data_IF_324219926729
#
_entry.id   IF_324219926729
#
_cell.length_a   1.000
_cell.length_b   1.000
_cell.length_c   1.000
_cell.angle_alpha   90.00
_cell.angle_beta   90.00
_cell.angle_gamma   90.00
#
_symmetry.space_group_name_H-M   'P 1'
#
loop_
_entity.id
_entity.type
_entity.pdbx_description
1 polymer ?
#
# COMPACT_ATOMS: atom_id res chain seq x y z
N UNK A 1 15.17 9.01 -19.10
CA UNK A 1 14.86 9.39 -20.78
C UNK A 1 14.46 10.12 -20.59
N UNK A 2 14.71 11.47 -21.04
CA UNK A 2 13.87 12.73 -21.51
C UNK A 2 12.83 13.10 -22.31
N UNK A 3 11.79 13.47 -21.90
CA UNK A 3 11.07 14.19 -23.12
C UNK A 3 10.41 15.06 -22.89
N UNK A 4 10.82 16.19 -24.18
CA UNK A 4 10.35 17.62 -24.05
C UNK A 4 9.31 17.63 -24.80
N UNK A 5 7.81 18.28 -24.44
CA UNK A 5 6.48 18.67 -25.05
C UNK A 5 6.93 19.93 -25.28
N UNK A 6 6.48 20.07 -26.25
CA UNK A 6 6.01 21.43 -27.07
C UNK A 6 4.05 21.85 -27.22
N UNK A 7 4.18 22.53 -27.06
CA UNK A 7 2.81 22.82 -26.08
C UNK A 7 1.86 24.37 -27.44
N UNK A 8 1.16 23.76 -28.21
CA UNK A 8 1.00 24.75 -29.25
C UNK A 8 -0.78 24.35 -30.12
N UNK A 9 -1.47 24.87 -29.34
CA UNK A 9 -3.02 25.57 -29.47
C UNK A 9 -4.19 25.15 -29.91
N UNK A 10 -5.01 25.58 -28.62
CA UNK A 10 -6.67 25.51 -28.55
C UNK A 10 -7.40 26.41 -29.74
N UNK A 11 -8.61 25.97 -30.34
CA UNK A 11 -9.56 26.97 -30.81
C UNK A 11 -9.50 26.38 -32.76
N UNK A 12 -10.98 26.21 -33.30
CA UNK A 12 -12.27 26.31 -32.59
C UNK A 12 -13.38 25.42 -33.42
N UNK A 13 -14.27 24.90 -33.25
CA UNK A 13 -15.34 24.29 -33.84
C UNK A 13 -15.90 25.45 -35.30
N UNK A 14 -16.64 25.01 -35.85
CA UNK A 14 -17.92 24.28 -35.90
C UNK A 14 -18.21 23.34 -37.11
N UNK A 15 -19.62 22.42 -36.45
CA UNK A 15 -19.81 21.56 -37.15
C UNK A 15 -20.73 21.93 -39.10
N UNK A 16 -20.86 20.85 -39.76
CA UNK A 16 -22.62 20.64 -39.68
C UNK A 16 -23.00 19.42 -39.90
N UNK A 17 -24.39 18.89 -39.70
CA UNK A 17 -24.83 17.73 -39.81
C UNK A 17 -25.04 16.88 -41.30
N UNK A 18 -24.87 15.46 -41.74
CA UNK A 18 -25.77 14.58 -42.28
C UNK A 18 -26.25 13.31 -41.60
N UNK A 19 -27.26 13.09 -41.85
CA UNK A 19 -28.14 12.02 -41.23
C UNK A 19 -28.81 10.85 -42.51
N UNK A 20 -28.34 10.05 -42.44
CA UNK A 20 -28.54 9.12 -43.20
C UNK A 20 -28.91 7.76 -43.60
N UNK A 21 -29.93 6.82 -43.08
CA UNK A 21 -30.01 5.43 -42.68
C UNK A 21 -29.24 4.49 -43.83
N UNK A 22 -29.03 3.42 -43.31
CA UNK A 22 -30.01 2.16 -43.82
C UNK A 22 -29.08 0.48 -43.53
N UNK A 23 -30.13 0.03 -43.09
CA UNK A 23 -29.57 -1.68 -42.88
C UNK A 23 -29.35 -1.95 -43.98
N UNK A 24 -28.71 -3.16 -44.08
CA UNK A 24 -28.63 -4.45 -44.54
C UNK A 24 -27.61 -5.55 -44.26
N UNK A 25 -28.30 -6.46 -43.81
CA UNK A 25 -27.63 -7.70 -43.31
C UNK A 25 -27.64 -8.87 -44.74
N UNK A 26 -26.94 -10.00 -44.09
CA UNK A 26 -26.80 -11.52 -44.75
C UNK A 26 -25.29 -11.62 -45.22
N UNK A 27 -25.08 -12.38 -44.99
CA UNK A 27 -24.33 -13.65 -45.04
C UNK A 27 -22.95 -13.94 -45.77
N UNK A 28 -22.17 -15.09 -45.11
CA UNK A 28 -21.22 -16.10 -45.06
C UNK A 28 -21.87 -16.82 -46.58
N UNK A 29 -20.25 -17.03 -47.10
CA UNK A 29 -19.99 -18.16 -48.34
C UNK A 29 -18.63 -18.44 -47.66
N UNK A 30 -18.37 -19.65 -47.16
CA UNK A 30 -17.01 -20.46 -47.53
C UNK A 30 -16.24 -21.02 -48.91
N UNK A 31 -15.22 -20.71 -49.15
CA UNK A 31 -14.57 -21.46 -50.20
C UNK A 31 -13.18 -21.25 -50.29
N UNK A 32 -13.00 -22.58 -50.36
CA UNK A 32 -11.31 -23.10 -49.97
C UNK A 32 -11.04 -23.69 -51.39
N UNK A 33 -9.90 -22.91 -52.21
CA UNK A 33 -8.93 -23.59 -52.97
C UNK A 33 -7.63 -22.99 -53.08
N UNK A 34 -7.27 -24.09 -53.61
CA UNK A 34 -5.87 -24.69 -53.48
C UNK A 34 -5.17 -23.78 -54.72
N UNK A 35 -3.75 -24.01 -55.33
CA UNK A 35 -2.99 -24.46 -56.29
C UNK A 35 -3.09 -23.38 -57.27
N UNK A 36 -2.07 -22.46 -57.98
CA UNK A 36 -0.31 -22.87 -58.14
C UNK A 36 0.11 -22.30 -58.61
N UNK A 37 1.30 -22.33 -58.46
CA UNK A 37 2.60 -21.53 -58.97
C UNK A 37 2.86 -21.66 -60.39
N UNK A 38 3.34 -20.79 -61.31
CA UNK A 38 4.08 -20.50 -62.43
C UNK A 38 4.32 -19.49 -62.31
N UNK A 39 6.35 -19.96 -62.76
CA UNK A 39 7.24 -18.49 -62.71
C UNK A 39 7.17 -18.27 -65.24
N UNK A 40 7.05 -16.86 -64.71
CA UNK A 40 8.80 -16.37 -66.21
C UNK A 40 8.45 -14.70 -65.85
N UNK A 41 9.62 -13.76 -66.27
CA UNK A 41 9.52 -13.17 -67.08
C UNK A 41 10.19 -11.50 -66.09
N UNK A 42 11.80 -11.88 -66.63
CA UNK A 42 12.56 -10.61 -66.58
C UNK A 42 12.22 -8.88 -66.58
N UNK A 43 12.18 -8.28 -65.67
CA UNK A 43 12.98 -6.92 -65.99
C UNK A 43 13.22 -6.04 -64.68
N UNK A 44 13.90 -5.64 -64.46
CA UNK A 44 15.17 -4.96 -63.39
C UNK A 44 14.28 -4.04 -63.27
N UNK A 45 14.52 -3.55 -62.03
CA UNK A 45 14.43 -2.32 -61.15
C UNK A 45 14.67 -2.30 -59.50
N UNK A 46 16.16 -1.92 -59.12
CA UNK A 46 16.60 -1.90 -57.61
C UNK A 46 15.86 -0.70 -57.32
N UNK A 47 14.92 -1.38 -56.32
CA UNK A 47 14.88 0.13 -55.16
C UNK A 47 14.98 -0.41 -53.87
N UNK A 48 15.52 -0.42 -52.82
CA UNK A 48 15.76 -0.92 -51.50
C UNK A 48 14.46 -0.60 -50.66
N UNK A 49 12.94 -2.50 -50.49
CA UNK A 49 12.54 -1.66 -49.02
C UNK A 49 12.59 -3.57 -48.56
N UNK A 50 13.53 -3.63 -47.87
CA UNK A 50 13.95 -4.47 -47.04
C UNK A 50 12.31 -4.45 -45.77
N UNK A 51 11.46 -4.90 -45.96
CA UNK A 51 10.70 -5.26 -45.21
C UNK A 51 10.83 -6.54 -43.83
N UNK A 52 10.93 -6.46 -42.81
CA UNK A 52 11.95 -7.26 -41.74
C UNK A 52 10.19 -7.99 -41.68
N UNK A 53 10.43 -9.51 -41.81
CA UNK A 53 9.38 -10.18 -41.52
C UNK A 53 10.05 -10.96 -40.46
N UNK A 54 9.46 -10.62 -38.95
CA UNK A 54 10.01 -11.75 -38.18
C UNK A 54 9.04 -12.90 -37.84
N UNK A 55 9.81 -13.82 -38.23
CA UNK A 55 9.19 -15.34 -37.96
C UNK A 55 9.38 -15.34 -35.95
N UNK A 56 7.78 -15.25 -35.76
CA UNK A 56 7.60 -14.86 -34.81
C UNK A 56 7.53 -17.16 -34.05
N UNK A 57 8.59 -17.34 -34.00
CA UNK A 57 8.93 -18.86 -34.16
C UNK A 57 8.44 -19.06 -32.50
N UNK A 58 7.25 -19.34 -32.07
CA UNK A 58 6.54 -20.09 -30.42
C UNK A 58 7.26 -20.53 -29.95
N UNK A 59 8.61 -20.34 -29.19
CA UNK A 59 9.22 -20.81 -27.88
C UNK A 59 8.53 -20.40 -27.02
N UNK A 60 7.77 -21.99 -26.10
CA UNK A 60 7.19 -21.37 -25.26
C UNK A 60 7.94 -21.83 -24.11
N UNK A 61 9.10 -21.02 -23.32
CA UNK A 61 9.37 -21.03 -22.82
C UNK A 61 9.22 -20.35 -21.60
N UNK A 62 8.54 -20.72 -20.51
CA UNK A 62 8.12 -20.41 -19.64
C UNK A 62 9.39 -19.47 -18.56
N UNK A 63 8.86 -17.85 -18.37
CA UNK A 63 10.21 -17.36 -18.00
C UNK A 63 10.34 -17.61 -16.54
N UNK A 64 10.93 -18.45 -16.02
CA UNK A 64 11.41 -18.68 -14.63
C UNK A 64 11.79 -17.26 -13.98
N UNK A 65 11.04 -16.52 -13.60
CA UNK A 65 11.19 -15.53 -12.98
C UNK A 65 11.87 -16.16 -11.86
N UNK A 66 13.01 -15.95 -11.41
CA UNK A 66 13.74 -16.85 -10.33
C UNK A 66 14.12 -15.18 -9.72
N UNK A 67 12.99 -15.00 -9.02
CA UNK A 67 13.20 -13.85 -7.85
C UNK A 67 12.97 -14.54 -6.15
N UNK A 68 14.59 -14.80 -6.47
CA UNK A 68 15.10 -15.62 -5.06
C UNK A 68 14.34 -14.73 -4.13
N UNK A 69 13.43 -14.24 -3.40
CA UNK A 69 13.17 -14.71 -2.70
C UNK A 69 11.65 -15.25 -1.35
N UNK A 70 11.53 -16.73 -1.99
CA UNK A 70 10.88 -17.89 -1.32
C UNK A 70 11.90 -17.98 0.06
N UNK A 71 10.56 -17.49 1.15
CA UNK A 71 11.21 -17.77 2.33
C UNK A 71 11.64 -19.24 2.72
N UNK A 72 13.28 -19.57 1.94
CA UNK A 72 13.01 -21.00 2.63
C UNK A 72 12.61 -21.21 3.74
N UNK A 73 12.00 -22.59 4.11
CA UNK A 73 11.59 -22.54 5.29
C UNK A 73 12.71 -23.46 5.93
N UNK A 74 13.74 -23.83 5.10
CA UNK A 74 15.22 -24.17 5.81
C UNK A 74 16.60 -23.10 5.39
N UNK A 75 16.18 -22.21 6.52
CA UNK A 75 17.42 -21.71 7.36
C UNK A 75 17.07 -21.84 8.75
N UNK A 76 17.06 -23.35 9.26
CA UNK A 76 17.48 -23.80 10.57
C UNK A 76 19.10 -23.51 10.65
N UNK A 77 19.19 -22.29 11.46
CA UNK A 77 20.91 -22.37 11.86
C UNK A 77 22.08 -23.15 11.16
N UNK A 78 22.33 -23.35 10.06
CA UNK A 78 23.52 -24.07 9.57
C UNK A 78 24.56 -23.10 9.01
N UNK A 79 24.20 -22.24 9.33
CA UNK A 79 25.76 -20.96 8.93
C UNK A 79 25.99 -20.31 10.22
N UNK A 80 25.70 -20.91 11.32
CA UNK A 80 26.03 -20.45 12.71
C UNK A 80 26.65 -21.54 13.97
N UNK A 81 25.60 -22.58 12.81
CA UNK A 81 26.20 -24.00 13.68
C UNK A 81 27.83 -24.27 14.20
N UNK A 82 28.34 -23.50 13.13
CA UNK A 82 30.21 -24.71 12.97
C UNK A 82 30.88 -23.61 13.95
N UNK A 83 30.32 -23.01 14.38
CA UNK A 83 31.36 -21.65 15.28
C UNK A 83 31.01 -21.96 16.77
N UNK A 84 29.50 -22.66 17.02
CA UNK A 84 28.92 -22.87 18.37
C UNK A 84 27.87 -23.79 18.63
N UNK A 85 28.40 -24.87 19.05
CA UNK A 85 27.36 -26.07 19.24
C UNK A 85 26.58 -25.41 20.06
N UNK A 86 24.77 -25.96 19.60
CA UNK A 86 23.71 -25.76 20.02
C UNK A 86 23.74 -25.95 21.61
N UNK A 87 23.77 -25.46 22.25
CA UNK A 87 23.66 -25.66 23.70
C UNK A 87 22.15 -26.43 24.16
N UNK A 88 22.90 -27.86 24.45
CA UNK A 88 21.38 -28.67 24.62
C UNK A 88 20.68 -28.13 25.36
N UNK A 89 19.69 -28.32 24.96
CA UNK A 89 18.34 -28.45 25.75
C UNK A 89 17.52 -26.71 25.74
N UNK A 90 18.18 -26.07 24.94
CA UNK A 90 17.46 -24.57 24.46
C UNK A 90 16.05 -24.77 23.07
N UNK A 91 15.20 -24.78 23.85
CA UNK A 91 13.98 -24.49 22.40
C UNK A 91 14.22 -23.15 22.10
N UNK A 92 14.62 -22.92 20.70
CA UNK A 92 14.35 -21.51 20.23
C UNK A 92 13.07 -20.83 20.44
N UNK A 93 12.41 -19.70 21.30
CA UNK A 93 11.91 -19.22 21.68
C UNK A 93 11.53 -17.85 20.20
N UNK A 94 10.51 -18.36 19.65
CA UNK A 94 10.30 -17.34 18.94
C UNK A 94 10.65 -15.81 19.19
N UNK A 95 11.83 -15.15 17.97
CA UNK A 95 12.11 -13.86 18.47
C UNK A 95 11.09 -13.34 18.79
N UNK A 96 10.91 -12.08 19.12
CA UNK A 96 10.48 -10.86 19.55
C UNK A 96 10.11 -9.93 18.87
N UNK A 97 9.48 -8.94 18.04
CA UNK A 97 9.29 -8.29 17.15
C UNK A 97 10.90 -7.05 17.01
N UNK A 98 10.91 -6.70 18.30
CA UNK A 98 11.94 -5.90 18.60
C UNK A 98 13.36 -6.33 18.34
N UNK A 99 13.83 -7.71 18.54
CA UNK A 99 15.06 -8.31 17.75
C UNK A 99 14.64 -8.99 16.16
N UNK A 100 13.83 -8.81 15.91
CA UNK A 100 13.59 -9.53 14.16
C UNK A 100 13.75 -8.14 13.56
N UNK A 101 13.57 -6.81 13.72
CA UNK A 101 13.60 -5.58 13.39
C UNK A 101 14.89 -5.03 13.44
N UNK A 102 16.04 -5.52 14.27
CA UNK A 102 17.36 -5.40 14.65
C UNK A 102 18.39 -6.80 14.69
N UNK A 103 17.79 -8.01 14.28
CA UNK A 103 18.59 -9.00 14.10
C UNK A 103 18.71 -9.50 12.55
N UNK A 104 18.12 -9.19 11.56
CA UNK A 104 18.16 -9.40 10.41
C UNK A 104 19.90 -9.62 9.54
N UNK A 105 20.20 -10.95 9.08
CA UNK A 105 21.11 -11.18 8.55
C UNK A 105 21.33 -10.59 7.21
N UNK A 106 22.81 -10.26 6.65
CA UNK A 106 23.08 -10.19 5.22
C UNK A 106 23.67 -11.31 4.18
N UNK A 107 23.24 -12.68 4.95
CA UNK A 107 24.17 -13.90 4.37
C UNK A 107 24.91 -14.17 3.10
N UNK A 108 24.15 -13.03 2.08
CA UNK A 108 24.53 -13.07 0.31
C UNK A 108 25.57 -12.10 0.50
N UNK A 109 25.66 -11.29 1.42
CA UNK A 109 27.02 -10.31 1.07
C UNK A 109 28.46 -10.32 1.38
N UNK A 110 29.07 -11.09 0.33
CA UNK A 110 30.76 -11.90 0.27
C UNK A 110 31.69 -10.88 1.40
N UNK A 111 31.58 -9.94 1.82
CA UNK A 111 32.61 -9.52 2.83
C UNK A 111 32.08 -9.30 4.18
N UNK A 112 30.95 -9.83 4.46
CA UNK A 112 30.06 -9.97 5.50
C UNK A 112 29.62 -8.35 6.37
N UNK A 113 29.32 -7.69 5.62
CA UNK A 113 29.14 -6.39 6.48
C UNK A 113 27.52 -6.44 6.89
N UNK A 114 28.07 -5.84 8.10
CA UNK A 114 26.95 -6.18 9.38
C UNK A 114 25.42 -5.79 8.60
N UNK A 115 25.68 -4.12 7.84
CA UNK A 115 25.17 -3.18 7.42
C UNK A 115 24.60 -3.64 5.64
N UNK A 116 23.25 -4.18 5.38
CA UNK A 116 23.31 -4.18 3.98
C UNK A 116 24.13 -3.14 3.16
N UNK A 117 24.47 -3.25 2.17
CA UNK A 117 25.39 -2.71 1.57
C UNK A 117 24.39 -1.78 0.53
N UNK A 118 24.69 -0.50 -0.40
CA UNK A 118 23.83 -0.09 -0.95
C UNK A 118 24.00 -0.49 -2.58
N UNK A 119 23.31 -1.06 -2.93
CA UNK A 119 23.79 -1.54 -4.47
C UNK A 119 23.25 -0.85 -5.38
N UNK A 120 23.86 0.63 -5.68
CA UNK A 120 23.26 1.90 -6.50
C UNK A 120 24.00 1.33 -7.94
N UNK A 121 23.56 0.38 -8.55
CA UNK A 121 23.53 0.05 -10.05
C UNK A 121 22.52 -0.05 -10.79
N UNK A 122 22.41 0.12 -12.06
CA UNK A 122 21.15 -0.51 -12.80
C UNK A 122 21.05 -2.09 -13.69
N UNK A 123 22.36 -2.05 -13.89
CA UNK A 123 22.79 -3.92 -14.08
C UNK A 123 23.53 -4.48 -13.37
N UNK A 124 23.74 -5.78 -13.43
CA UNK A 124 24.62 -7.27 -12.91
C UNK A 124 25.25 -7.68 -14.16
N UNK A 125 26.39 -8.09 -13.84
CA UNK A 125 26.99 -8.68 -14.82
C UNK A 125 26.47 -10.12 -14.60
N UNK A 126 26.08 -11.07 -16.30
CA UNK A 126 25.77 -12.05 -16.13
C UNK A 126 26.87 -13.03 -16.27
N UNK A 127 26.59 -14.28 -15.47
CA UNK A 127 27.65 -15.63 -15.76
C UNK A 127 27.77 -16.07 -16.76
N UNK A 128 26.81 -15.98 -18.01
CA UNK A 128 26.81 -16.22 -19.64
C UNK A 128 25.72 -15.26 -20.63
N UNK A 129 25.87 -15.36 -21.81
CA UNK A 129 24.37 -15.30 -22.28
C UNK A 129 22.94 -15.83 -22.12
N UNK A 130 23.32 -17.52 -21.85
CA UNK A 130 22.37 -17.92 -21.31
C UNK A 130 22.18 -18.60 -20.24
N UNK A 131 22.51 -17.95 -19.08
CA UNK A 131 22.18 -18.43 -17.92
C UNK A 131 22.12 -17.08 -17.09
N UNK A 132 21.24 -16.70 -16.45
CA UNK A 132 21.18 -15.47 -15.23
C UNK A 132 21.43 -15.89 -14.34
N UNK A 133 22.39 -14.74 -13.78
CA UNK A 133 22.77 -14.50 -12.21
C UNK A 133 21.57 -14.40 -11.61
N UNK A 134 21.39 -14.11 -9.99
CA UNK A 134 20.39 -13.67 -9.27
C UNK A 134 19.69 -12.23 -9.36
N UNK A 135 20.26 -11.32 -9.90
CA UNK A 135 20.13 -10.45 -10.81
C UNK A 135 20.65 -10.15 -12.14
N UNK A 136 19.94 -9.38 -12.79
CA UNK A 136 19.73 -9.17 -14.18
C UNK A 136 19.62 -7.57 -14.40
N UNK A 137 18.96 -6.81 -13.32
CA UNK A 137 18.29 -5.63 -13.43
C UNK A 137 17.99 -5.07 -12.43
N UNK A 138 18.38 -3.75 -12.40
CA UNK A 138 17.57 -3.52 -10.65
C UNK A 138 15.81 -3.22 -10.40
N UNK A 139 15.20 -3.27 -11.87
CA UNK A 139 14.09 -2.92 -11.53
C UNK A 139 13.35 -4.34 -11.45
N UNK A 140 13.99 -5.51 -12.01
CA UNK A 140 13.40 -6.99 -11.77
C UNK A 140 14.03 -7.41 -10.71
N UNK A 141 15.27 -6.64 -9.70
CA UNK A 141 15.54 -7.63 -8.64
C UNK A 141 16.67 -6.62 -7.84
N UNK A 142 17.17 -6.61 -6.90
CA UNK A 142 18.66 -5.43 -6.44
C UNK A 142 18.57 -6.00 -4.96
N UNK A 143 19.78 -6.02 -4.36
CA UNK A 143 19.91 -7.11 -3.25
C UNK A 143 19.48 -5.91 -1.96
N UNK A 144 20.11 -4.82 -1.92
CA UNK A 144 19.19 -4.24 -1.25
C UNK A 144 17.82 -3.88 -0.77
N UNK A 145 16.72 -3.68 -1.78
CA UNK A 145 15.80 -4.21 -1.93
C UNK A 145 15.09 -5.18 -1.63
N UNK A 146 15.22 -6.84 -1.89
CA UNK A 146 15.20 -7.72 -1.75
C UNK A 146 15.87 -7.88 -0.18
N UNK A 147 16.62 -7.85 0.22
CA UNK A 147 17.42 -7.93 1.59
C UNK A 147 15.86 -7.18 2.80
N UNK A 148 15.00 -5.79 2.40
CA UNK A 148 14.56 -5.15 2.76
C UNK A 148 13.31 -5.96 2.66
N UNK A 149 12.76 -6.29 2.04
CA UNK A 149 11.64 -7.38 1.43
C UNK A 149 11.46 -8.73 2.07
N UNK A 150 12.63 -9.11 2.68
CA UNK A 150 12.53 -10.06 3.22
C UNK A 150 12.52 -9.54 4.73
N UNK A 151 12.98 -8.70 5.15
CA UNK A 151 13.01 -8.36 6.68
C UNK A 151 11.56 -8.55 6.62
N UNK A 152 10.87 -7.44 6.06
CA UNK A 152 9.21 -6.99 5.88
C UNK A 152 8.63 -7.96 5.71
N UNK A 153 8.42 -9.18 4.88
CA UNK A 153 7.87 -10.78 4.44
C UNK A 153 7.94 -11.09 6.64
N UNK A 154 9.02 -11.35 7.11
CA UNK A 154 9.30 -11.95 8.25
C UNK A 154 8.60 -11.32 9.41
N UNK A 155 8.52 -10.06 8.95
CA UNK A 155 7.58 -8.82 10.26
C UNK A 155 6.32 -8.97 10.37
N UNK A 156 5.32 -9.26 9.24
CA UNK A 156 4.26 -9.80 8.60
C UNK A 156 3.83 -10.98 9.00
N UNK A 157 4.58 -11.88 9.13
CA UNK A 157 4.40 -13.09 8.36
C UNK A 157 3.95 -13.72 7.54
N UNK A 158 4.46 -13.28 6.40
CA UNK A 158 4.09 -13.16 4.95
C UNK A 158 5.04 -14.42 4.22
N UNK A 159 4.33 -14.95 3.39
CA UNK A 159 5.53 -15.82 2.30
C UNK A 159 6.50 -14.75 1.61
N UNK A 160 6.03 -13.44 1.44
CA UNK A 160 6.44 -12.61 0.56
C UNK A 160 6.61 -11.06 0.66
N UNK A 161 6.93 -9.72 0.62
CA UNK A 161 7.18 -8.77 0.53
C UNK A 161 7.64 -8.36 -1.01
N UNK A 162 7.23 -7.02 -1.38
CA UNK A 162 6.81 -6.34 -2.68
C UNK A 162 7.09 -4.88 -1.76
N UNK A 163 8.72 -3.68 -1.91
CA UNK A 163 8.47 -2.67 -2.10
C UNK A 163 8.33 -1.94 -3.58
N UNK A 164 7.35 -0.85 -3.03
CA UNK A 164 7.11 0.15 -4.08
C UNK A 164 7.49 1.58 -4.05
N UNK A 165 7.38 2.37 -4.92
CA UNK A 165 7.84 3.70 -5.02
C UNK A 165 6.95 4.54 -3.87
N UNK A 166 5.84 3.73 -3.89
CA UNK A 166 4.53 4.68 -3.19
C UNK A 166 3.65 3.18 -2.69
N UNK A 167 2.27 4.24 -1.64
CA UNK A 167 1.32 2.83 -1.05
C UNK A 167 0.48 3.08 -1.92
N UNK A 168 0.81 4.00 -3.33
CA UNK A 168 -0.70 4.49 -3.94
C UNK A 168 0.27 3.49 -5.48
N UNK A 169 1.08 3.20 -5.25
CA UNK A 169 1.80 2.15 -6.60
C UNK A 169 1.27 0.52 -5.81
N UNK A 170 1.62 0.36 -4.88
CA UNK A 170 1.60 -0.85 -3.90
C UNK A 170 -0.06 -1.17 -3.98
N UNK A 171 -1.14 -0.30 -3.91
CA UNK A 171 -2.39 0.05 -3.87
C UNK A 171 -2.83 -0.81 -5.38
N UNK A 172 -2.34 0.23 -6.36
CA UNK A 172 -2.66 0.02 -7.31
C UNK A 172 -2.68 -1.40 -7.73
N UNK A 173 -1.30 -1.46 -8.00
CA UNK A 173 -1.12 -3.55 -8.52
C UNK A 173 -1.79 -4.72 -7.47
N UNK A 174 -2.64 -4.19 -6.27
CA UNK A 174 -3.41 -4.94 -5.95
C UNK A 174 -4.94 -4.71 -6.95
N UNK A 175 -5.39 -3.52 -6.99
CA UNK A 175 -6.35 -3.32 -7.82
C UNK A 175 -6.28 -4.30 -9.26
N UNK A 176 -4.98 -4.52 -9.99
CA UNK A 176 -4.66 -5.05 -11.20
C UNK A 176 -4.88 -6.36 -11.10
N UNK A 177 -5.29 -6.88 -9.77
CA UNK A 177 -5.39 -8.31 -10.06
C UNK A 177 -6.89 -8.23 -9.86
N UNK A 178 -7.86 -7.61 -10.15
CA UNK A 178 -9.30 -7.27 -9.86
C UNK A 178 -9.47 -7.07 -11.25
N UNK A 179 -10.23 -8.03 -12.22
CA UNK A 179 -10.21 -8.34 -13.80
C UNK A 179 -11.67 -7.17 -13.87
N UNK A 180 -11.95 -6.68 -15.25
CA UNK A 180 -13.23 -6.18 -15.66
C UNK A 180 -14.30 -6.75 -15.46
N UNK A 181 -15.30 -5.99 -14.91
CA UNK A 181 -16.92 -6.82 -14.35
C UNK A 181 -16.94 -7.52 -13.47
N UNK A 182 -15.36 -7.71 -12.53
CA UNK A 182 -15.42 -7.86 -11.10
C UNK A 182 -15.98 -6.23 -10.15
N UNK A 183 -15.70 -7.19 -8.69
CA UNK A 183 -16.35 -6.10 -8.44
C UNK A 183 -15.22 -6.10 -6.99
N UNK A 184 -14.46 -4.75 -6.24
CA UNK A 184 -14.09 -4.62 -5.20
C UNK A 184 -15.30 -4.12 -4.10
N UNK A 185 -15.49 -4.47 -2.80
CA UNK A 185 -16.18 -3.82 -1.86
C UNK A 185 -14.90 -2.96 -0.82
N UNK A 186 -15.22 -1.88 -0.56
CA UNK A 186 -13.78 -0.99 0.10
C UNK A 186 -14.97 -0.10 1.40
N UNK A 187 -13.95 0.30 1.80
CA UNK A 187 -14.71 0.91 2.89
C UNK A 187 -14.93 2.58 2.82
N UNK A 188 -15.73 2.96 3.20
CA UNK A 188 -16.33 4.52 2.71
C UNK A 188 -15.50 5.43 3.52
N UNK A 189 -14.71 4.76 4.76
CA UNK A 189 -13.64 5.73 5.63
C UNK A 189 -12.46 4.95 5.40
N UNK A 190 -11.54 5.84 4.76
CA UNK A 190 -10.12 5.48 4.16
C UNK A 190 -9.56 6.59 3.40
N UNK A 191 -8.36 6.44 3.52
CA UNK A 191 -7.15 7.54 3.24
C UNK A 191 -7.97 7.83 1.69
N UNK A 192 -7.91 9.39 1.88
CA UNK A 192 -8.14 9.90 0.84
C UNK A 192 -7.22 9.79 -0.64
N UNK A 193 -6.47 9.25 -0.92
CA UNK A 193 -6.04 8.84 -1.82
C UNK A 193 -6.31 7.82 -2.11
N UNK A 194 -6.71 6.72 -1.41
CA UNK A 194 -7.37 5.16 -1.98
C UNK A 194 -8.87 5.07 -2.41
N UNK A 195 -9.37 6.22 -1.78
CA UNK A 195 -10.66 7.22 -2.40
C UNK A 195 -10.38 7.41 -3.75
N UNK A 196 -9.52 8.32 -3.92
CA UNK A 196 -9.11 8.84 -5.39
C UNK A 196 -9.25 7.66 -6.54
N UNK A 197 -8.26 6.99 -5.99
CA UNK A 197 -7.62 5.65 -6.76
C UNK A 197 -9.15 4.44 -6.95
N UNK A 198 -9.76 4.32 -5.61
CA UNK A 198 -10.90 3.25 -6.22
C UNK A 198 -12.26 4.41 -6.71
N UNK A 199 -12.43 5.73 -6.66
CA UNK A 199 -13.19 6.81 -7.29
C UNK A 199 -12.88 6.59 -8.91
N UNK A 200 -12.02 7.13 -9.23
CA UNK A 200 -11.45 7.63 -10.52
C UNK A 200 -10.67 7.06 -11.66
N UNK A 201 -10.30 6.02 -10.80
CA UNK A 201 -8.74 5.27 -11.32
C UNK A 201 -9.16 3.81 -11.61
N UNK A 202 -9.58 2.91 -10.86
CA UNK A 202 -10.14 1.70 -10.75
C UNK A 202 -11.40 1.28 -12.00
N UNK A 203 -12.78 1.90 -11.56
CA UNK A 203 -13.57 2.05 -12.25
C UNK A 203 -13.57 2.45 -14.17
N UNK A 204 -12.51 3.15 -14.25
CA UNK A 204 -12.12 2.94 -15.62
C UNK A 204 -11.87 2.24 -16.49
N UNK A 205 -10.89 1.12 -15.53
CA UNK A 205 -10.94 -0.49 -15.69
C UNK A 205 -11.48 -1.32 -16.01
N UNK A 206 -13.00 -0.70 -16.01
CA UNK A 206 -14.07 -1.86 -16.15
C UNK A 206 -14.22 -2.42 -14.83
N UNK A 207 -13.75 -2.40 -13.16
CA UNK A 207 -13.76 -2.68 -11.82
C UNK A 207 -15.07 -2.00 -11.34
N UNK A 208 -15.55 -2.66 -11.09
CA UNK A 208 -17.05 -2.15 -10.02
C UNK A 208 -16.64 -1.87 -8.60
N UNK A 209 -16.74 -0.21 -8.05
CA UNK A 209 -16.37 -0.40 -6.65
C UNK A 209 -17.75 -0.47 -5.65
N UNK A 210 -17.91 -1.08 -4.66
CA UNK A 210 -18.91 -0.96 -3.63
C UNK A 210 -18.52 0.19 -2.37
N UNK A 211 -18.91 0.95 -2.05
CA UNK A 211 -18.39 1.49 -0.22
C UNK A 211 -19.21 1.10 0.48
N UNK A 212 -18.82 0.80 1.41
CA UNK A 212 -19.95 0.24 2.87
C UNK A 212 -19.15 0.77 4.11
N UNK A 213 -19.77 1.10 4.96
CA UNK A 213 -19.53 0.55 6.72
C UNK A 213 -18.74 -0.46 6.63
N UNK A 214 -17.59 -0.32 7.15
CA UNK A 214 -16.31 -1.86 7.18
C UNK A 214 -16.67 -2.40 9.00
N UNK A 215 -17.31 -1.27 9.50
CA UNK A 215 -17.47 -1.70 11.20
C UNK A 215 -18.95 -2.55 11.04
N UNK A 216 -19.61 -2.23 10.05
CA UNK A 216 -21.13 -3.09 10.07
C UNK A 216 -20.84 -4.41 9.04
N UNK A 217 -20.28 -5.36 9.71
CA UNK A 217 -19.92 -6.49 9.12
C UNK A 217 -21.47 -7.60 8.40
N UNK A 218 -22.53 -6.78 8.79
CA UNK A 218 -23.54 -7.14 7.86
C UNK A 218 -23.74 -6.49 6.60
N UNK A 219 -23.52 -5.28 6.94
CA UNK A 219 -23.49 -4.20 5.87
C UNK A 219 -22.29 -4.89 4.80
N UNK A 220 -21.04 -5.31 4.88
CA UNK A 220 -20.14 -5.82 4.48
C UNK A 220 -20.41 -7.21 3.64
N UNK A 221 -20.97 -8.32 4.78
CA UNK A 221 -21.44 -9.68 3.88
C UNK A 221 -22.55 -9.00 3.01
N UNK A 222 -23.87 -7.90 2.88
CA UNK A 222 -24.91 -8.05 1.80
C UNK A 222 -24.04 -7.26 0.98
N UNK A 223 -23.09 -6.40 0.37
CA UNK A 223 -22.39 -6.07 -0.69
C UNK A 223 -21.51 -7.25 -1.47
N UNK A 224 -21.06 -8.58 -0.49
CA UNK A 224 -20.03 -9.25 -1.08
C UNK A 224 -20.99 -9.95 -1.78
N UNK A 225 -20.60 -10.60 -2.73
CA UNK A 225 -21.26 -11.54 -3.84
C UNK A 225 -20.19 -12.25 -4.66
N UNK A 226 -20.85 -13.23 -5.99
CA UNK A 226 -20.07 -14.25 -6.69
C UNK A 226 -18.71 -13.39 -7.69
N UNK A 227 -19.15 -11.99 -7.38
CA UNK A 227 -18.52 -10.96 -8.70
C UNK A 227 -17.89 -10.10 -8.04
N UNK A 228 -17.45 -10.07 -6.66
CA UNK A 228 -16.45 -9.72 -5.35
C UNK A 228 -15.06 -10.60 -5.37
N UNK A 229 -14.29 -9.81 -5.82
CA UNK A 229 -13.03 -10.27 -6.30
C UNK A 229 -12.25 -9.68 -5.20
N UNK A 230 -12.32 -8.59 -4.27
CA UNK A 230 -11.27 -8.00 -3.08
C UNK A 230 -12.49 -7.17 -2.44
N UNK A 231 -12.03 -7.68 -0.80
CA UNK A 231 -12.54 -6.66 0.10
C UNK A 231 -11.06 -5.69 0.46
N UNK A 232 -11.34 -4.68 0.57
CA UNK A 232 -10.30 -3.58 0.91
C UNK A 232 -10.88 -2.81 2.24
N UNK A 233 -9.81 -3.32 3.38
CA UNK A 233 -10.01 -2.76 5.01
C UNK A 233 -8.64 -1.73 4.95
N UNK A 234 -9.12 -0.52 6.21
CA UNK A 234 -8.12 -0.18 7.01
C UNK A 234 -9.33 -0.04 8.41
N UNK A 235 -7.97 -0.15 8.89
CA UNK A 235 -8.21 -0.47 10.37
C UNK A 235 -7.22 -0.06 11.97
N UNK A 236 -7.39 0.68 12.27
CA UNK A 236 -8.33 2.01 12.24
C UNK A 236 -8.23 2.50 11.44
N UNK A 237 -9.29 3.23 10.43
CA UNK A 237 -9.53 3.70 9.56
C UNK A 237 -8.81 5.50 9.58
N UNK A 238 -8.74 6.07 8.19
CA UNK A 238 -8.06 7.35 8.52
C UNK A 238 -9.29 8.00 7.92
N UNK A 239 -10.02 9.15 8.42
CA UNK A 239 -9.49 9.74 9.54
C UNK A 239 -10.11 9.31 10.84
N UNK A 240 -11.17 9.38 10.95
CA UNK A 240 -12.09 9.07 11.63
C UNK A 240 -11.69 7.23 13.06
N UNK A 241 -10.58 6.96 13.16
CA UNK A 241 -9.85 6.13 13.65
C UNK A 241 -11.40 4.65 13.87
N UNK A 242 -12.09 4.70 13.06
CA UNK A 242 -13.22 3.54 12.88
C UNK A 242 -12.33 1.53 12.97
N UNK A 243 -13.03 0.74 13.71
CA UNK A 243 -12.74 -0.88 14.13
C UNK A 243 -12.99 -1.27 12.89
N UNK A 244 -12.55 -2.24 11.84
CA UNK A 244 -13.56 -2.85 11.16
C UNK A 244 -12.74 -4.39 12.27
N UNK A 245 -13.47 -5.48 12.17
CA UNK A 245 -13.29 -6.80 12.64
C UNK A 245 -12.74 -7.48 11.11
N UNK A 246 -11.46 -7.81 11.07
CA UNK A 246 -10.70 -7.83 10.13
C UNK A 246 -11.03 -9.95 10.32
N UNK A 247 -10.89 -10.15 11.32
CA UNK A 247 -11.40 -12.08 11.42
C UNK A 247 -12.69 -11.98 10.71
N UNK A 248 -13.56 -11.45 11.39
CA UNK A 248 -14.80 -11.74 10.58
C UNK A 248 -15.31 -11.33 9.35
N UNK A 249 -14.54 -10.36 8.78
CA UNK A 249 -15.06 -10.01 7.55
C UNK A 249 -14.29 -10.69 6.55
N UNK A 250 -12.66 -11.49 6.75
CA UNK A 250 -12.09 -12.22 5.85
C UNK A 250 -12.87 -13.38 5.98
N UNK A 251 -13.39 -13.98 7.01
CA UNK A 251 -14.42 -15.37 7.06
C UNK A 251 -15.26 -15.16 5.82
N UNK A 252 -16.32 -14.14 5.80
CA UNK A 252 -17.34 -13.63 5.08
C UNK A 252 -16.87 -13.40 3.43
N UNK A 253 -15.54 -12.64 2.81
CA UNK A 253 -15.18 -12.68 2.24
C UNK A 253 -14.56 -14.14 1.30
N UNK A 254 -13.67 -14.87 2.04
CA UNK A 254 -13.45 -16.08 1.56
C UNK A 254 -14.62 -17.02 1.23
N UNK A 255 -15.46 -17.35 1.89
CA UNK A 255 -16.89 -17.91 1.34
C UNK A 255 -17.24 -17.60 0.32
N UNK A 256 -17.15 -16.40 -0.16
CA UNK A 256 -16.89 -15.98 -1.90
C UNK A 256 -15.65 -16.46 -2.75
N UNK A 257 -14.34 -16.61 -2.20
CA UNK A 257 -13.28 -16.46 -3.11
C UNK A 257 -12.92 -15.18 -2.94
N UNK A 258 -13.12 -14.18 -2.41
CA UNK A 258 -12.47 -12.91 -2.94
C UNK A 258 -11.84 -12.80 -1.60
N UNK A 259 -9.99 -11.70 -2.47
CA UNK A 259 -9.08 -11.68 -1.31
C UNK A 259 -9.63 -10.49 -0.16
N UNK A 260 -8.89 -10.67 1.04
CA UNK A 260 -8.82 -9.58 1.48
C UNK A 260 -7.41 -8.94 1.74
N UNK A 261 -7.78 -7.25 1.17
CA UNK A 261 -6.30 -6.13 1.70
C UNK A 261 -6.45 -5.46 2.79
N UNK A 262 -5.70 -4.95 4.13
CA UNK A 262 -5.85 -4.80 4.76
C UNK A 262 -4.41 -3.52 4.71
N UNK A 263 -4.92 -2.12 4.48
CA UNK A 263 -4.06 -1.05 4.74
C UNK A 263 -3.59 -0.89 6.34
N UNK A 264 -2.57 -1.82 6.51
CA UNK A 264 -2.32 -1.62 8.06
C UNK A 264 -1.02 -0.74 8.82
N UNK A 265 -1.25 0.41 7.57
CA UNK A 265 -0.60 1.57 7.47
C UNK A 265 -0.18 2.16 9.52
N UNK A 266 -1.45 2.36 9.24
CA UNK A 266 -2.01 3.27 10.98
C UNK A 266 -1.23 2.36 11.92
N UNK A 267 -1.37 0.57 12.37
CA UNK A 267 -0.74 0.29 13.31
C UNK A 267 0.36 -0.22 13.04
N UNK A 268 1.36 -0.33 11.71
CA UNK A 268 2.36 -1.01 11.39
C UNK A 268 2.18 -2.89 12.01
N UNK A 269 3.41 -3.75 11.38
CA UNK A 269 3.71 -4.57 11.60
C UNK A 269 3.82 -5.06 13.62
N UNK A 270 4.11 -4.13 14.07
CA UNK A 270 4.47 -3.91 15.20
C UNK A 270 3.52 -4.13 16.22
N UNK A 271 1.93 -3.54 16.11
CA UNK A 271 0.67 -3.61 16.77
C UNK A 271 -0.42 -4.30 16.10
N UNK A 272 -0.08 -4.85 14.79
CA UNK A 272 -1.32 -5.53 14.43
C UNK A 272 -0.29 -6.29 12.87
N UNK A 273 -1.02 -7.49 12.70
CA UNK A 273 -0.28 -8.79 11.54
C UNK A 273 -1.79 -9.16 11.33
N UNK A 274 -2.20 -8.43 10.43
CA UNK A 274 -3.88 -8.90 9.50
C UNK A 274 -3.20 -10.09 8.69
N UNK A 275 -2.39 -10.41 8.21
CA UNK A 275 -1.86 -11.58 7.43
C UNK A 275 -2.57 -12.71 8.80
N UNK A 276 -1.99 -13.41 10.03
CA UNK A 276 -2.45 -13.82 11.03
C UNK A 276 -3.67 -13.38 11.52
N UNK A 277 -4.42 -12.57 10.96
CA UNK A 277 -6.03 -12.43 10.88
C UNK A 277 -6.80 -12.86 10.09
N UNK A 278 -6.71 -13.22 8.95
CA UNK A 278 -7.02 -13.73 7.86
C UNK A 278 -7.01 -12.89 6.82
N UNK A 279 -6.11 -11.78 6.63
CA UNK A 279 -5.92 -11.03 5.53
C UNK A 279 -5.10 -11.90 4.39
N UNK A 280 -5.74 -11.79 2.68
CA UNK A 280 -4.73 -12.34 1.98
C UNK A 280 -3.60 -11.33 1.56
N UNK A 281 -3.83 -9.86 1.58
CA UNK A 281 -2.65 -8.81 1.35
C UNK A 281 -2.99 -8.08 2.86
N UNK A 282 -1.19 -7.25 2.96
CA UNK A 282 -1.45 -6.43 4.16
C UNK A 282 -0.60 -5.52 2.65
N UNK A 283 -0.93 -4.13 3.20
CA UNK A 283 -0.33 -2.96 2.62
C UNK A 283 0.10 -1.73 3.40
N UNK A 284 1.35 -1.22 3.54
CA UNK A 284 1.93 -0.83 4.54
C UNK A 284 2.45 0.44 3.61
N UNK A 285 1.56 1.85 4.26
CA UNK A 285 2.73 3.32 3.62
C UNK A 285 3.82 3.48 4.27
N UNK A 286 4.66 2.15 4.38
CA UNK A 286 6.32 2.61 4.85
C UNK A 286 7.04 4.10 4.09
N UNK A 287 6.11 5.13 4.11
CA UNK A 287 5.83 6.40 4.40
C UNK A 287 5.82 7.08 5.53
N UNK A 288 5.21 5.68 6.36
CA UNK A 288 4.88 6.42 7.65
C UNK A 288 5.76 6.44 8.31
N UNK A 289 5.93 4.86 9.81
CA UNK A 289 6.50 4.09 10.59
C UNK A 289 7.52 3.48 10.13
N UNK A 290 7.68 3.29 8.64
CA UNK A 290 9.03 2.78 8.67
C UNK A 290 10.24 3.19 7.69
N UNK A 291 10.05 4.08 7.14
CA UNK A 291 11.00 4.80 6.51
C UNK A 291 10.85 5.72 5.13
N UNK A 292 9.73 6.35 4.73
CA UNK A 292 9.57 7.03 3.84
C UNK A 292 9.26 6.88 2.20
N UNK A 293 8.87 5.25 1.94
CA UNK A 293 8.62 4.82 1.03
C UNK A 293 7.65 3.66 0.93
N UNK A 294 6.78 3.26 0.41
CA UNK A 294 6.03 2.10 0.58
C UNK A 294 5.61 0.98 0.29
N UNK A 295 4.83 -0.48 0.89
CA UNK A 295 5.48 -1.83 0.56
C UNK A 295 3.80 -2.74 0.43
N UNK A 296 4.09 -3.47 -0.10
CA UNK A 296 2.65 -4.41 -0.01
C UNK A 296 3.20 -6.11 0.36
N UNK A 297 1.97 -6.82 0.41
CA UNK A 297 2.37 -8.23 1.19
C UNK A 297 1.46 -8.71 0.69
N UNK A 298 1.47 -10.14 0.01
CA UNK A 298 0.29 -10.96 0.36
C UNK A 298 0.36 -12.56 -1.13
N UNK A 299 -0.13 -13.37 -0.73
CA UNK A 299 -0.36 -14.65 -1.34
C UNK A 299 -0.23 -14.89 -2.85
N UNK A 300 -0.98 -14.26 -3.57
CA UNK A 300 -0.06 -13.94 -4.83
C UNK A 300 1.04 -13.42 -5.66
N UNK A 301 2.06 -13.61 -4.59
CA UNK A 301 3.06 -13.03 -4.67
C UNK A 301 3.95 -13.28 -6.50
N UNK A 302 3.79 -13.88 -7.21
CA UNK A 302 3.77 -13.82 -8.15
C UNK A 302 3.52 -12.72 -8.98
N UNK A 303 2.10 -12.70 -8.98
CA UNK A 303 1.19 -11.72 -10.00
C UNK A 303 1.45 -10.34 -9.82
N UNK A 304 2.10 -9.72 -8.07
CA UNK A 304 2.34 -8.68 -7.43
C UNK A 304 3.71 -8.30 -8.43
N UNK A 305 4.46 -9.26 -7.97
CA UNK A 305 5.92 -9.66 -8.69
C UNK A 305 6.07 -8.93 -9.87
N UNK A 306 5.69 -9.80 -10.95
CA UNK A 306 5.24 -9.58 -12.07
C UNK A 306 4.81 -8.12 -12.59
N UNK A 307 4.18 -7.53 -11.18
CA UNK A 307 3.25 -6.06 -11.80
C UNK A 307 4.44 -5.42 -10.99
N UNK A 308 4.97 -5.46 -10.36
CA UNK A 308 5.89 -4.61 -10.09
C UNK A 308 6.94 -4.10 -10.69
N UNK A 309 7.23 -5.48 -11.46
CA UNK A 309 8.25 -5.38 -12.57
C UNK A 309 8.10 -4.51 -13.75
N UNK A 310 6.84 -5.01 -14.02
CA UNK A 310 6.30 -4.84 -15.65
C UNK A 310 5.89 -3.22 -15.07
N UNK A 311 5.41 -2.75 -14.36
CA UNK A 311 5.23 -1.34 -13.91
C UNK A 311 6.51 -0.70 -13.53
N UNK A 312 7.22 -1.25 -13.68
CA UNK A 312 8.51 -0.25 -13.10
C UNK A 312 8.51 0.26 -11.80
N UNK A 313 7.42 -0.33 -11.08
CA UNK A 313 6.70 0.70 -9.62
C UNK A 313 7.77 -0.21 -8.60
N UNK A 314 9.23 -0.96 -8.83
CA UNK A 314 9.81 -1.31 -7.60
C UNK A 314 10.73 -0.17 -6.66
N UNK A 315 10.83 -0.18 -5.27
CA UNK A 315 11.33 1.02 -4.70
C UNK A 315 13.07 1.03 -5.31
N UNK A 316 13.42 1.94 -5.19
CA UNK A 316 14.66 2.70 -5.37
C UNK A 316 15.62 1.59 -4.54
N UNK A 317 17.09 1.40 -4.19
CA UNK A 317 17.61 1.25 -3.83
C UNK A 317 17.95 2.23 -2.40
N UNK A 318 18.28 3.19 -2.85
CA UNK A 318 18.75 3.96 -1.98
C UNK A 318 17.74 4.42 -0.71
N UNK A 319 16.27 4.29 -1.15
CA UNK A 319 15.38 4.57 -0.30
C UNK A 319 14.81 3.08 0.82
N UNK A 320 15.08 1.78 0.07
CA UNK A 320 15.31 0.72 0.37
C UNK A 320 16.33 0.74 1.70
N UNK A 321 17.64 1.05 1.29
CA UNK A 321 18.39 1.67 2.86
C UNK A 321 18.10 2.32 3.39
N UNK A 322 17.43 3.43 3.44
CA UNK A 322 16.95 4.52 4.29
C UNK A 322 15.57 3.63 5.27
N UNK A 323 14.89 2.53 4.35
CA UNK A 323 14.10 2.52 5.15
C UNK A 323 14.59 1.11 5.91
N UNK A 324 15.30 -0.12 5.63
CA UNK A 324 15.96 -0.98 6.52
C UNK A 324 16.71 -0.09 7.52
N UNK A 325 17.30 1.27 7.38
CA UNK A 325 17.89 2.05 8.71
C UNK A 325 16.67 2.71 9.27
N UNK A 326 15.65 2.79 9.14
CA UNK A 326 14.43 3.44 9.61
C UNK A 326 13.95 2.53 10.42
N UNK A 327 13.60 0.85 10.15
CA UNK A 327 13.03 0.06 10.49
C UNK A 327 13.37 -0.49 12.13
N UNK A 328 15.28 -0.85 12.14
CA UNK A 328 15.48 -0.89 13.47
C UNK A 328 14.76 -0.12 14.48
N UNK A 329 14.64 1.04 14.64
CA UNK A 329 14.14 1.81 15.66
C UNK A 329 12.46 1.59 15.64
N UNK A 330 11.95 1.07 14.63
CA UNK A 330 10.20 1.20 14.79
C UNK A 330 9.49 0.82 15.72
N UNK A 331 10.22 -0.20 16.67
CA UNK A 331 9.51 -0.96 18.02
C UNK A 331 9.56 0.41 18.89
N UNK A 332 10.58 1.14 18.63
CA UNK A 332 10.55 2.13 20.14
C UNK A 332 10.55 3.46 19.63
N UNK A 333 10.00 3.86 18.46
CA UNK A 333 9.35 4.51 18.15
C UNK A 333 7.52 4.56 18.29
N UNK A 334 7.38 3.20 17.63
CA UNK A 334 5.74 3.36 18.02
C UNK A 334 5.11 2.61 19.69
N UNK A 335 6.18 2.36 20.06
CA UNK A 335 5.70 2.40 21.74
C UNK A 335 5.94 3.37 22.15
N UNK A 336 6.90 4.83 22.06
CA UNK A 336 6.53 5.94 22.76
C UNK A 336 5.24 6.42 21.90
N UNK A 337 5.08 6.71 20.71
CA UNK A 337 4.11 7.67 19.98
C UNK A 337 3.00 7.55 20.89
N UNK A 338 2.46 5.63 20.80
CA UNK A 338 1.45 5.20 21.29
C UNK A 338 1.56 5.38 23.04
N UNK A 339 2.05 5.83 23.41
CA UNK A 339 2.43 6.57 24.98
C UNK A 339 1.80 7.99 24.75
N UNK A 340 2.10 8.68 24.30
CA UNK A 340 2.19 9.87 23.83
C UNK A 340 0.81 10.16 23.78
N UNK A 341 0.04 9.45 22.57
CA UNK A 341 -0.94 9.43 21.52
C UNK A 341 -1.96 8.96 22.77
N UNK A 342 -1.55 8.12 23.78
CA UNK A 342 -2.54 7.65 25.23
C UNK A 342 -2.85 9.04 26.01
N UNK A 343 -1.60 9.94 26.52
CA UNK A 343 -2.18 10.61 27.56
C UNK A 343 -2.60 11.94 26.51
N UNK A 344 -2.19 12.36 25.33
CA UNK A 344 -2.92 12.94 24.56
C UNK A 344 -4.45 13.26 24.32
N UNK A 345 -4.99 12.06 23.84
CA UNK A 345 -6.54 11.64 23.79
C UNK A 345 -6.89 11.78 24.92
N UNK A 346 -6.37 11.17 26.30
CA UNK A 346 -7.03 11.09 27.64
C UNK A 346 -7.04 13.26 28.17
N UNK A 347 -6.40 13.42 28.08
CA UNK A 347 -6.41 14.88 27.92
C UNK A 347 -7.45 15.63 27.17
N UNK A 348 -7.60 15.41 26.16
CA UNK A 348 -8.57 15.85 24.87
C UNK A 348 -10.24 15.87 25.29
N UNK A 349 -10.20 14.39 25.67
CA UNK A 349 -11.34 14.01 26.13
C UNK A 349 -11.99 14.23 27.27
N UNK A 350 -11.27 14.82 28.16
CA UNK A 350 -11.55 15.61 29.24
C UNK A 350 -11.98 16.93 28.59
N UNK A 351 -10.97 17.33 27.74
CA UNK A 351 -10.91 19.17 27.65
C UNK A 351 -12.38 19.53 27.51
N UNK A 352 -13.08 20.54 27.93
CA UNK A 352 -14.65 20.70 27.62
C UNK A 352 -15.01 21.79 26.73
N UNK A 353 -14.01 21.95 25.69
CA UNK A 353 -14.39 22.74 24.57
C UNK A 353 -14.32 21.72 23.23
N UNK A 354 -14.22 20.39 23.71
CA UNK A 354 -13.58 19.07 22.58
C UNK A 354 -15.03 17.83 22.90
N UNK A 355 -15.98 17.98 22.14
CA UNK A 355 -16.89 17.23 21.47
C UNK A 355 -16.80 15.86 21.68
N UNK A 356 -15.34 15.30 21.06
CA UNK A 356 -15.35 14.00 20.39
C UNK A 356 -13.93 13.47 20.44
N UNK A 357 -13.51 12.54 20.71
CA UNK A 357 -12.36 11.93 20.51
C UNK A 357 -12.20 10.32 20.17
N UNK A 358 -11.87 10.64 18.55
CA UNK A 358 -12.00 9.31 18.29
C UNK A 358 -10.61 8.32 18.46
N UNK A 359 -10.20 7.67 19.61
CA UNK A 359 -8.80 7.05 19.80
C UNK A 359 -9.38 5.42 20.75
N UNK A 360 -8.63 4.74 20.02
CA UNK A 360 -9.29 3.32 20.34
C UNK A 360 -8.65 2.67 21.57
N UNK A 361 -7.30 3.85 22.67
CA UNK A 361 -7.16 3.50 23.34
C UNK A 361 -8.12 4.04 24.72
N UNK A 362 -8.84 5.10 24.29
CA UNK A 362 -9.62 5.43 25.38
C UNK A 362 -10.69 4.24 25.66
N UNK A 363 -11.27 5.00 27.30
CA UNK A 363 -11.98 3.24 26.89
C UNK A 363 -13.58 2.98 26.71
N UNK A 364 -14.15 4.73 26.29
CA UNK A 364 -15.70 5.17 25.53
C UNK A 364 -15.81 4.76 24.11
N UNK A 365 -14.57 4.16 23.71
CA UNK A 365 -14.12 4.07 22.35
C UNK A 365 -15.04 2.72 21.76
N UNK A 366 -16.06 3.08 21.09
CA UNK A 366 -16.92 1.70 20.66
C UNK A 366 -16.42 0.47 19.74
N UNK A 367 -15.22 0.80 19.48
CA UNK A 367 -14.21 -0.04 18.66
C UNK A 367 -13.34 -0.95 19.74
N UNK A 368 -13.33 -0.38 21.29
CA UNK A 368 -11.62 -0.76 21.42
C UNK A 368 -11.62 -2.41 22.55
N UNK A 369 -12.86 -2.84 22.41
CA UNK A 369 -12.74 -4.42 22.72
C UNK A 369 -12.58 -5.57 21.29
N UNK A 370 -13.63 -4.70 20.32
CA UNK A 370 -12.89 -5.35 18.98
C UNK A 370 -11.02 -5.42 18.89
N UNK A 371 -10.22 -3.76 18.98
CA UNK A 371 -9.32 -3.67 18.67
C UNK A 371 -7.88 -4.47 19.03
N UNK A 372 -8.40 -4.32 20.90
CA UNK A 372 -7.62 -4.72 21.45
C UNK A 372 -7.58 -6.52 21.33
N UNK A 373 -8.65 -7.21 20.64
CA UNK A 373 -9.03 -8.55 20.58
C UNK A 373 -7.70 -8.90 19.32
N UNK A 374 -7.34 -7.92 18.00
CA UNK A 374 -7.08 -8.16 17.25
C UNK A 374 -5.49 -7.11 17.48
N UNK A 375 -5.37 -6.21 17.79
CA UNK A 375 -4.09 -5.48 18.11
C UNK A 375 -3.46 -5.70 19.56
N UNK A 376 -1.86 -5.14 19.24
CA UNK A 376 -1.43 -4.66 20.79
C UNK A 376 -1.76 -3.68 21.08
N UNK A 377 -2.20 -2.93 20.74
CA UNK A 377 -1.44 -1.46 21.01
C UNK A 377 -2.43 -0.45 20.40
N UNK A 378 -3.41 0.45 20.83
CA UNK A 378 -4.07 2.16 19.69
C UNK A 378 -3.35 2.67 18.84
N UNK A 379 -1.88 2.80 18.64
CA UNK A 379 -1.28 3.45 17.76
C UNK A 379 -1.36 4.96 18.08
N UNK A 380 -0.41 5.34 16.94
CA UNK A 380 -0.45 7.01 17.63
C UNK A 380 -1.02 7.92 16.90
N UNK A 381 -2.07 7.88 15.83
CA UNK A 381 -2.89 8.14 15.53
C UNK A 381 -4.23 8.97 16.09
N UNK A 382 -4.67 9.59 15.70
CA UNK A 382 -6.41 10.01 16.40
C UNK A 382 -6.69 10.61 15.83
N UNK A 383 -8.18 11.19 16.21
CA UNK A 383 -8.92 12.35 15.67
C UNK A 383 -9.86 12.65 16.67
N UNK A 384 -10.32 14.22 16.73
CA UNK A 384 -11.31 14.57 17.23
C UNK A 384 -12.02 15.68 16.70
N UNK A 385 -12.96 16.64 17.68
CA UNK A 385 -14.16 17.42 17.01
C UNK A 385 -14.12 18.47 18.01
N UNK A 386 -14.31 19.54 17.29
CA UNK A 386 -14.50 20.40 18.45
C UNK A 386 -16.29 21.11 18.35
N UNK A 387 -16.76 20.84 17.53
CA UNK A 387 -18.24 21.55 17.28
C UNK A 387 -17.73 22.40 16.40
N UNK A 388 -16.82 23.05 16.17
CA UNK A 388 -16.59 24.87 15.57
C UNK A 388 -15.15 24.68 14.47
N UNK A 389 -15.52 24.78 13.37
CA UNK A 389 -14.65 24.55 12.09
C UNK A 389 -13.77 25.97 12.53
N UNK A 390 -14.55 27.12 13.19
CA UNK A 390 -13.62 28.14 13.25
C UNK A 390 -12.11 27.54 14.83
N UNK A 391 -12.68 27.39 15.44
CA UNK A 391 -11.69 26.56 16.73
C UNK A 391 -10.82 25.60 16.10
N UNK A 392 -11.36 24.46 15.47
CA UNK A 392 -10.79 23.51 14.94
C UNK A 392 -9.26 24.41 13.74
N UNK A 393 -9.93 25.29 13.62
CA UNK A 393 -8.83 26.02 12.56
C UNK A 393 -7.97 26.62 13.05
N UNK A 394 -8.46 27.48 14.08
CA UNK A 394 -7.53 28.21 15.02
C UNK A 394 -6.70 27.31 15.93
N UNK A 395 -7.46 25.79 16.21
CA UNK A 395 -5.96 25.05 16.87
C UNK A 395 -4.99 24.55 16.12
N UNK A 396 -5.17 24.58 14.88
CA UNK A 396 -4.25 23.29 13.59
C UNK A 396 -3.43 24.44 13.47
N UNK A 397 -3.68 25.98 13.68
CA UNK A 397 -2.86 26.84 12.99
C UNK A 397 -1.97 27.91 13.96
N UNK A 398 -2.30 27.10 14.77
CA UNK A 398 -1.90 28.34 16.44
C UNK A 398 -0.62 27.20 17.42
N UNK A 399 -1.04 25.85 16.96
CA UNK A 399 0.12 24.50 17.85
C UNK A 399 1.45 25.36 17.13
N UNK A 400 2.19 25.08 17.90
CA UNK A 400 3.76 25.30 17.61
C UNK A 400 4.71 23.96 17.22
N UNK A 401 4.48 22.80 17.64
CA UNK A 401 5.54 21.92 17.58
C UNK A 401 4.80 20.72 16.73
N UNK A 402 3.17 20.97 16.78
CA UNK A 402 2.70 20.17 15.78
C UNK A 402 2.72 21.04 14.20
N UNK A 403 3.43 20.18 13.38
CA UNK A 403 3.22 20.55 11.40
C UNK A 403 1.90 20.10 11.06
N UNK A 404 1.38 21.10 10.32
CA UNK A 404 0.10 21.17 9.70
C UNK A 404 0.51 20.15 8.18
N UNK A 405 0.53 18.82 8.14
CA UNK A 405 0.58 17.91 7.07
C UNK A 405 -0.42 17.14 6.83
N UNK A 406 -0.18 16.29 5.81
CA UNK A 406 -1.46 15.20 4.95
C UNK A 406 -0.89 14.16 5.69
N UNK A 407 0.55 13.99 6.20
CA UNK A 407 1.12 12.37 6.67
C UNK A 407 0.67 11.81 7.80
N UNK A 408 1.58 11.26 8.69
CA UNK A 408 1.28 10.61 10.25
C UNK A 408 2.47 9.76 9.87
N UNK A 409 2.92 8.86 11.20
CA UNK A 409 3.69 8.13 11.36
C UNK A 409 5.45 8.77 11.83
N UNK A 410 5.54 9.98 11.90
CA UNK A 410 6.74 10.88 11.48
C UNK A 410 7.28 10.59 12.89
N UNK A 411 8.71 10.64 13.45
CA UNK A 411 9.11 11.36 14.76
C UNK A 411 8.65 12.65 15.44
N UNK A 412 8.24 13.26 14.47
CA UNK A 412 7.66 14.88 14.56
C UNK A 412 5.97 14.69 14.85
N UNK A 413 5.64 15.35 15.43
CA UNK A 413 4.13 15.60 15.98
C UNK A 413 3.55 16.46 14.43
N UNK A 414 2.08 15.77 14.19
CA UNK A 414 1.81 16.38 12.88
C UNK A 414 0.03 16.65 12.93
N UNK A 415 -0.54 17.66 12.32
CA UNK A 415 -1.46 17.89 12.83
C UNK A 415 -2.67 18.17 11.46
N UNK A 416 -3.54 17.96 11.14
CA UNK A 416 -4.40 18.46 10.02
C UNK A 416 -5.73 18.43 10.08
N UNK A 417 -6.48 19.03 8.91
CA UNK A 417 -8.27 19.23 9.16
C UNK A 417 -8.09 18.12 7.74
N UNK A 418 -8.53 17.14 7.87
CA UNK A 418 -8.44 16.32 6.77
C UNK A 418 -9.50 16.71 5.71
N UNK A 419 -10.56 16.92 5.75
CA UNK A 419 -11.57 17.67 5.08
C UNK A 419 -11.20 18.51 4.07
N UNK A 420 -9.85 19.62 4.58
CA UNK A 420 -9.75 20.54 4.05
C UNK A 420 -8.31 20.47 2.80
N UNK A 421 -8.13 19.31 3.63
CA UNK A 421 -6.77 18.70 3.12
C UNK A 421 -6.56 17.34 2.19
N UNK A 422 -6.32 16.34 2.86
CA UNK A 422 -6.03 14.76 2.87
C UNK A 422 -7.57 14.42 2.15
N UNK A 423 -8.65 14.51 2.47
CA UNK A 423 -10.08 14.41 2.00
C UNK A 423 -11.04 15.06 1.13
N UNK A 424 -9.90 16.33 0.48
CA UNK A 424 -10.67 17.78 -0.24
C UNK A 424 -11.23 16.91 -1.32
N UNK A 425 -10.87 15.66 -1.86
CA UNK A 425 -11.73 15.22 -3.20
C UNK A 425 -13.10 14.45 -2.83
N UNK A 426 -13.03 14.39 -1.71
CA UNK A 426 -14.52 13.74 -1.39
C UNK A 426 -15.49 14.75 -1.18
N UNK A 427 -16.76 14.94 -2.24
CA UNK A 427 -17.59 15.94 -1.86
C UNK A 427 -18.35 15.98 -1.05
N UNK A 428 -19.03 17.42 -0.79
CA UNK A 428 -19.05 17.84 1.05
C UNK A 428 -20.44 16.75 1.32
N UNK A 429 -21.27 17.20 0.73
CA UNK A 429 -22.22 15.83 1.27
C UNK A 429 -21.94 14.36 1.17
N UNK A 430 -20.73 14.22 0.37
CA UNK A 430 -20.38 12.67 0.42
C UNK A 430 -19.58 12.45 1.74
N UNK A 431 -18.90 13.48 2.38
CA UNK A 431 -18.41 13.69 3.26
C UNK A 431 -19.24 13.39 4.62
N UNK A 432 -20.47 14.30 4.63
CA UNK A 432 -21.61 14.85 5.40
C UNK A 432 -22.29 13.48 5.57
N UNK A 433 -22.41 12.42 5.03
CA UNK A 433 -23.12 11.24 5.01
C UNK A 433 -22.51 9.96 5.13
N UNK A 434 -21.14 10.55 5.65
CA UNK A 434 -19.86 9.35 6.07
C UNK A 434 -19.56 9.91 7.28
N UNK A 435 -20.30 10.81 8.15
CA UNK A 435 -19.43 11.43 9.30
C UNK A 435 -18.15 12.30 9.60
N UNK A 436 -17.55 12.04 8.56
CA UNK A 436 -16.84 13.25 8.40
C UNK A 436 -17.22 14.82 8.27
N UNK A 437 -16.99 15.12 9.04
CA UNK A 437 -17.41 16.85 9.47
C UNK A 437 -15.87 17.69 9.32
N UNK A 438 -16.35 19.00 9.25
CA UNK A 438 -15.21 20.44 8.67
C UNK A 438 -14.37 20.06 9.52
N UNK A 439 -14.52 19.86 10.95
CA UNK A 439 -14.16 20.66 12.20
C UNK A 439 -13.61 19.33 12.55
N UNK A 440 -13.63 18.23 11.93
CA UNK A 440 -12.61 17.05 12.13
C UNK A 440 -11.20 17.27 12.70
N UNK A 441 -10.78 16.97 13.26
CA UNK A 441 -8.82 17.37 13.57
C UNK A 441 -8.29 16.24 13.30
N UNK A 442 -7.28 16.19 12.50
CA UNK A 442 -6.57 14.52 12.79
C UNK A 442 -5.23 15.10 13.13
N UNK A 443 -4.40 14.47 14.45
CA UNK A 443 -3.32 14.47 14.85
C UNK A 443 -2.71 12.77 15.01
N UNK A 444 -1.02 13.03 14.25
CA UNK A 444 -0.24 12.29 14.20
C UNK A 444 1.04 12.19 15.05
N UNK A 445 0.99 11.82 16.29
CA UNK A 445 1.97 11.99 17.71
C UNK A 445 2.80 11.17 17.62
N UNK A 446 3.93 12.07 17.57
CA UNK A 446 5.26 11.65 17.43
C UNK A 446 5.89 11.21 19.11
N UNK A 447 7.39 11.41 18.80
CA UNK A 447 8.14 11.09 20.20
C UNK A 447 8.76 12.41 21.02
N UNK A 448 7.88 13.51 20.50
CA UNK A 448 8.36 14.29 21.65
C UNK A 448 8.13 14.27 23.26
N UNK A 449 8.46 15.47 24.10
CA UNK A 449 7.96 15.57 25.28
C UNK A 449 6.36 15.60 25.29
N UNK A 450 5.73 14.63 26.25
CA UNK A 450 4.36 14.71 25.71
C UNK A 450 3.94 16.03 26.73
N UNK A 451 4.59 16.49 27.41
CA UNK A 451 3.33 17.76 28.55
C UNK A 451 3.96 18.99 27.83
N UNK A 452 4.82 18.76 27.06
CA UNK A 452 4.79 19.75 26.26
C UNK A 452 4.00 20.18 24.77
N UNK A 453 3.90 18.78 24.35
CA UNK A 453 2.49 18.66 23.22
C UNK A 453 1.35 18.96 23.79
N UNK A 454 0.81 18.08 25.24
CA UNK A 454 -0.25 18.62 25.64
C UNK A 454 -0.52 19.99 26.13
N UNK A 455 0.40 21.17 26.63
CA UNK A 455 0.43 22.54 26.88
C UNK A 455 0.37 23.11 25.47
N UNK A 456 0.87 22.88 24.40
CA UNK A 456 1.18 23.38 23.01
C UNK A 456 -0.44 23.28 22.25
N UNK A 457 -1.17 21.66 22.65
CA UNK A 457 -2.60 21.80 22.73
C UNK A 457 -3.29 22.78 23.50
N UNK A 458 -3.14 22.43 24.62
CA UNK A 458 -4.16 23.39 25.90
C UNK A 458 -4.14 25.04 26.07
N UNK A 459 -3.00 25.61 25.09
CA UNK A 459 -3.14 26.95 24.71
C UNK A 459 -3.50 27.54 23.41
N UNK A 460 -3.52 26.29 22.06
CA UNK A 460 -4.34 26.45 21.23
C UNK A 460 -5.73 26.60 21.17
N UNK A 461 -5.96 25.45 22.04
CA UNK A 461 -7.30 25.35 22.37
C UNK A 461 -7.98 26.77 23.13
N UNK A 462 -7.28 26.47 24.02
CA UNK A 462 -8.09 28.27 25.05
C UNK A 462 -8.04 29.35 24.58
N UNK A 463 -6.79 29.92 23.61
CA UNK A 463 -6.95 30.97 22.50
C UNK A 463 -7.92 30.76 21.95
N UNK A 464 -8.85 29.94 21.28
CA UNK A 464 -9.42 30.11 20.36
C UNK A 464 -11.21 30.40 20.14
N UNK A 465 -11.67 31.21 19.11
CA UNK A 465 -12.98 31.22 19.09
C UNK A 465 -14.04 30.29 19.61
N UNK A 466 -14.42 30.85 20.88
CA UNK A 466 -15.74 29.67 21.49
C UNK A 466 -16.90 29.91 20.91
#
# INVERSE_FOLDING_TARGET
MAFSFNLQSLCSAPAPNINISKRETLQISTATSCCNISFCGNKRALSCSESFRTNCISVKESQNISASAVVDEDLTTEGLSDLYPPLDGFKPKEIGVATQLTSFSNDFDPYGAVSTPLYQTATFKQPSAVKYGPYDYTRAGNPTRDSLERLLAKLDNADRAFCFTSGMAALNAVTNLVRIGQEIVAGHDIYGGSERLLSEVVPKKGTVVKRVDTTNSVEVAMAIGPQTKLVWLESPTNPRQQISDIRRISELAHAYGAFVLVDNSIMSSVLCRPLDLGADFVVHSATKFIGGHSDVYGSLSKEIAFLQNAEGAGLAPFDCWLCARGIKTMALRVEKQQENAQKIAEFLSSHPLIQTVNYAGLPDHPGRALHFSQARGAGSVLSFTTGSIALSKHIVETTKYFSITVSFGSVKSLISLPCFMSHSNIPPSVRESRGLTDDLIRISVGIEDVEDLIADLDEAINSGPV
#
